data_IF_461458361104
#
_entry.id   IF_461458361104
#
_cell.length_a   1.000
_cell.length_b   1.000
_cell.length_c   1.000
_cell.angle_alpha   90.00
_cell.angle_beta   90.00
_cell.angle_gamma   90.00
#
_symmetry.space_group_name_H-M   'P 1'
#
loop_
_entity.id
_entity.type
_entity.pdbx_description
1 polymer ?
#
# COMPACT_ATOMS: atom_id res chain seq x y z
N UNK A 1 -2.75 -8.14 5.73
CA UNK A 1 -3.87 -7.83 4.79
C UNK A 1 -2.83 -8.00 3.24
N UNK A 2 -1.53 -8.29 3.06
CA UNK A 2 -1.17 -8.49 1.55
C UNK A 2 -1.96 -9.35 0.98
N UNK A 3 -2.04 -10.56 1.37
CA UNK A 3 -2.98 -11.44 0.49
C UNK A 3 -4.58 -10.95 0.15
N UNK A 4 -4.95 -10.30 1.05
CA UNK A 4 -6.65 -9.53 0.66
C UNK A 4 -6.47 -8.58 0.06
N UNK A 5 -5.76 -8.00 -0.52
CA UNK A 5 -4.83 -6.46 -0.95
C UNK A 5 -4.76 -7.67 -2.75
N UNK A 6 -3.89 -8.47 -2.20
CA UNK A 6 -3.71 -9.30 -3.53
C UNK A 6 -4.84 -10.03 -4.61
N UNK A 7 -5.59 -10.28 -3.73
CA UNK A 7 -7.23 -11.08 -4.11
C UNK A 7 -8.28 -9.64 -4.82
N UNK A 8 -7.99 -8.69 -3.71
CA UNK A 8 -8.83 -7.52 -4.41
C UNK A 8 -8.44 -7.11 -5.28
N UNK A 9 -6.92 -6.68 -5.51
CA UNK A 9 -6.70 -6.00 -6.95
C UNK A 9 -6.23 -6.97 -7.89
N UNK A 10 -6.38 -8.07 -7.90
CA UNK A 10 -6.01 -9.00 -9.02
C UNK A 10 -7.61 -8.58 -9.70
N UNK A 11 -8.32 -8.93 -8.90
CA UNK A 11 -9.96 -9.27 -9.13
C UNK A 11 -10.35 -7.92 -9.99
N UNK A 12 -10.21 -7.05 -8.95
CA UNK A 12 -10.48 -5.49 -10.12
C UNK A 12 -9.66 -6.07 -11.84
N UNK A 13 -8.32 -5.89 -11.43
CA UNK A 13 -7.54 -6.18 -12.33
C UNK A 13 -8.26 -6.81 -13.68
N UNK A 14 -8.32 -8.40 -12.99
CA UNK A 14 -9.64 -8.88 -14.16
C UNK A 14 -10.85 -8.19 -14.96
N UNK A 15 -11.26 -7.44 -13.73
CA UNK A 15 -12.59 -6.80 -14.19
C UNK A 15 -12.26 -5.76 -14.86
N UNK A 16 -11.03 -4.90 -15.07
CA UNK A 16 -11.02 -3.90 -16.27
C UNK A 16 -10.70 -4.25 -17.60
N UNK A 17 -9.66 -5.72 -17.09
CA UNK A 17 -9.47 -6.01 -18.18
C UNK A 17 -10.59 -6.79 -19.44
N UNK A 18 -11.84 -7.30 -18.65
CA UNK A 18 -12.57 -7.58 -19.24
C UNK A 18 -13.76 -6.57 -19.91
N UNK A 19 -13.62 -5.12 -19.37
CA UNK A 19 -14.58 -3.96 -19.87
C UNK A 19 -13.51 -3.33 -20.78
N UNK A 20 -12.29 -3.45 -20.59
CA UNK A 20 -11.18 -3.26 -22.00
C UNK A 20 -11.94 -4.24 -23.44
N UNK A 21 -12.25 -5.42 -23.27
CA UNK A 21 -12.59 -6.55 -24.28
C UNK A 21 -14.15 -6.12 -24.69
N UNK A 22 -14.85 -6.08 -23.16
CA UNK A 22 -16.44 -5.95 -23.85
C UNK A 22 -16.69 -4.71 -22.64
N UNK A 23 -16.76 -3.60 -23.59
CA UNK A 23 -17.14 -2.05 -22.60
C UNK A 23 -18.34 -1.99 -22.57
N UNK A 24 -19.16 -2.43 -23.69
CA UNK A 24 -20.59 -2.84 -23.08
C UNK A 24 -21.16 -3.56 -22.19
N UNK A 25 -20.56 -4.23 -21.34
CA UNK A 25 -20.77 -5.00 -19.99
C UNK A 25 -20.62 -3.72 -18.60
N UNK A 26 -20.12 -2.82 -18.83
CA UNK A 26 -19.80 -1.46 -18.20
C UNK A 26 -21.37 -1.52 -17.25
N UNK A 27 -21.45 -1.59 -16.08
CA UNK A 27 -22.81 -1.31 -15.40
C UNK A 27 -23.09 0.25 -15.51
N UNK A 28 -24.67 0.65 -15.31
CA UNK A 28 -24.59 2.40 -15.55
C UNK A 28 -24.48 3.03 -14.24
N UNK A 29 -23.24 3.09 -13.72
CA UNK A 29 -22.95 3.66 -12.63
C UNK A 29 -21.74 4.40 -13.09
N UNK A 30 -21.09 5.31 -11.94
CA UNK A 30 -20.51 6.09 -12.34
C UNK A 30 -19.09 5.83 -11.89
N UNK A 31 -18.92 4.79 -10.57
CA UNK A 31 -17.87 4.07 -10.44
C UNK A 31 -17.67 3.13 -10.40
N UNK A 32 -18.50 2.26 -11.69
CA UNK A 32 -18.19 0.74 -12.52
C UNK A 32 -17.17 1.23 -13.84
N UNK A 33 -17.08 2.22 -13.79
CA UNK A 33 -16.46 2.50 -15.41
C UNK A 33 -14.98 2.88 -15.03
N UNK A 34 -14.80 2.15 -16.20
CA UNK A 34 -13.20 1.88 -16.37
C UNK A 34 -12.02 2.55 -16.45
N UNK A 35 -12.55 3.87 -15.91
CA UNK A 35 -11.54 4.97 -15.69
C UNK A 35 -11.42 5.34 -14.25
N UNK A 36 -12.52 4.92 -13.56
CA UNK A 36 -12.52 4.72 -12.49
C UNK A 36 -11.84 3.24 -11.62
N UNK A 37 -11.89 2.76 -11.70
CA UNK A 37 -11.63 1.03 -11.41
C UNK A 37 -10.32 0.77 -11.81
N UNK A 38 -9.56 1.60 -12.74
CA UNK A 38 -8.06 1.25 -13.27
C UNK A 38 -7.37 2.33 -12.12
N UNK A 39 -7.51 2.98 -12.06
CA UNK A 39 -6.85 3.44 -10.08
C UNK A 39 -6.84 2.55 -8.84
N UNK A 40 -8.23 2.02 -8.79
CA UNK A 40 -8.59 1.20 -8.16
C UNK A 40 -7.28 -0.06 -8.23
N UNK A 41 -7.44 -0.43 -9.42
CA UNK A 41 -6.07 -2.02 -9.55
C UNK A 41 -4.77 -1.39 -9.25
N UNK A 42 -4.46 -0.22 -9.85
CA UNK A 42 -2.88 -0.35 -10.14
C UNK A 42 -2.44 0.49 -8.67
N UNK A 43 -3.17 1.63 -7.80
CA UNK A 43 -3.06 1.41 -5.98
C UNK A 43 -3.14 0.11 -5.10
N UNK A 44 -4.27 -0.63 -5.52
CA UNK A 44 -4.47 -1.89 -5.02
C UNK A 44 -3.46 -2.36 -5.41
N UNK A 45 -2.83 -3.02 -6.32
CA UNK A 45 -1.87 -4.12 -6.56
C UNK A 45 -0.24 -3.38 -6.10
N UNK A 46 -0.06 -2.20 -6.54
CA UNK A 46 1.02 -1.16 -5.91
C UNK A 46 1.01 -0.91 -5.02
N UNK A 47 0.75 -0.33 -3.88
CA UNK A 47 0.52 0.16 -3.14
C UNK A 47 -0.48 -0.71 -1.69
N UNK A 48 -1.30 -1.03 -2.31
CA UNK A 48 -1.85 -2.14 -1.25
C UNK A 48 -1.32 -3.91 -1.34
N UNK A 49 -1.33 -4.23 -2.22
CA UNK A 49 -0.68 -5.61 -2.16
C UNK A 49 0.85 -5.53 -1.74
N UNK A 50 1.67 -4.79 -3.02
CA UNK A 50 3.10 -4.73 -2.89
C UNK A 50 3.56 -4.14 -1.82
N UNK A 51 3.12 -2.77 -1.18
CA UNK A 51 3.15 -1.95 -0.07
C UNK A 51 3.40 -3.10 0.84
N UNK A 52 2.03 -3.73 0.82
CA UNK A 52 1.53 -4.66 2.45
C UNK A 52 2.73 -5.54 2.18
N UNK A 53 3.49 -6.07 1.27
CA UNK A 53 4.10 -7.15 1.12
C UNK A 53 5.57 -6.53 1.45
N UNK A 54 5.88 -5.17 1.38
CA UNK A 54 7.08 -4.86 1.18
C UNK A 54 7.10 -4.35 3.22
N UNK A 55 5.83 -4.08 3.80
CA UNK A 55 5.99 -3.71 5.58
C UNK A 55 6.40 -4.89 6.20
N UNK A 56 6.10 -6.34 5.68
CA UNK A 56 5.81 -7.36 6.75
C UNK A 56 7.00 -8.31 5.83
N UNK A 57 7.63 -8.09 4.75
CA UNK A 57 8.87 -8.60 4.42
C UNK A 57 10.04 -8.08 4.76
N UNK A 58 9.58 -6.29 5.10
CA UNK A 58 10.64 -5.24 5.78
C UNK A 58 11.26 -5.62 7.22
N UNK A 59 10.07 -6.13 8.05
CA UNK A 59 9.59 -6.21 9.48
C UNK A 59 10.82 -7.53 9.66
N UNK A 60 9.88 -8.42 8.99
CA UNK A 60 10.77 -9.54 9.20
C UNK A 60 11.80 -10.21 9.57
N UNK A 61 12.61 -9.34 8.19
CA UNK A 61 13.98 -9.79 7.58
C UNK A 61 14.53 -9.16 8.74
N UNK A 62 14.57 -7.27 8.24
CA UNK A 62 15.55 -6.57 9.65
C UNK A 62 15.60 -7.03 10.87
N UNK A 63 14.34 -7.46 11.55
CA UNK A 63 14.53 -8.05 13.39
C UNK A 63 15.60 -9.06 12.78
N UNK A 64 15.36 -10.21 11.68
CA UNK A 64 16.25 -11.32 11.76
C UNK A 64 17.78 -10.68 11.04
N UNK A 65 17.95 -9.81 10.15
CA UNK A 65 19.67 -9.22 9.78
C UNK A 65 20.31 -8.72 10.95
N UNK A 66 19.34 -8.27 11.58
CA UNK A 66 19.35 -7.35 12.95
C UNK A 66 19.99 -8.06 13.95
N UNK A 67 19.42 -9.48 14.62
CA UNK A 67 19.58 -10.27 15.54
C UNK A 67 19.04 -9.51 16.98
N UNK A 68 17.52 -9.01 16.17
CA UNK A 68 17.01 -7.20 17.34
C UNK A 68 15.86 -7.96 17.09
N UNK A 69 14.38 -7.63 17.95
CA UNK A 69 12.91 -7.23 18.04
C UNK A 69 12.99 -5.98 17.33
N UNK A 70 11.83 -5.58 16.47
CA UNK A 70 11.45 -4.28 16.71
C UNK A 70 11.87 -3.09 17.62
N UNK A 71 12.02 -2.23 17.56
CA UNK A 71 12.28 -0.98 18.20
C UNK A 71 11.34 -0.79 19.51
N UNK A 72 10.15 -1.46 18.82
CA UNK A 72 9.04 -1.23 20.14
C UNK A 72 7.91 -2.23 19.52
N UNK A 73 6.93 -1.85 20.29
CA UNK A 73 5.26 -3.16 19.89
C UNK A 73 4.14 -2.16 19.81
N UNK A 74 4.62 -1.03 20.08
CA UNK A 74 2.69 -0.27 19.15
C UNK A 74 2.79 0.12 17.60
N UNK A 75 4.49 1.13 17.53
CA UNK A 75 4.89 1.34 16.28
C UNK A 75 4.83 0.80 14.66
N UNK A 76 4.97 -0.58 14.93
CA UNK A 76 4.41 -1.23 13.92
C UNK A 76 2.80 -1.53 13.42
N UNK A 77 2.10 -1.60 14.86
CA UNK A 77 0.74 -1.45 13.99
C UNK A 77 0.13 -0.64 13.94
N UNK A 78 0.71 1.03 14.40
CA UNK A 78 0.55 1.86 13.70
C UNK A 78 0.62 2.02 12.25
N UNK A 79 1.55 2.11 11.68
CA UNK A 79 2.29 1.91 10.34
C UNK A 79 1.23 0.75 9.56
N UNK A 80 0.85 -0.89 9.82
CA UNK A 80 0.03 -1.38 9.35
C UNK A 80 -1.16 -0.88 9.12
N UNK A 81 -1.30 -0.12 10.31
CA UNK A 81 -3.14 0.26 10.58
C UNK A 81 -3.41 1.57 9.45
N UNK A 82 -2.56 2.40 9.80
CA UNK A 82 -2.10 3.45 9.17
C UNK A 82 -1.89 3.54 7.42
N UNK A 83 -0.89 2.42 7.10
CA UNK A 83 -0.97 2.36 5.86
C UNK A 83 -2.19 1.70 5.46
N UNK A 84 -2.90 0.86 5.37
CA UNK A 84 -4.57 -0.02 5.34
C UNK A 84 -5.43 1.67 5.21
N UNK A 85 -5.41 2.42 6.52
CA UNK A 85 -6.24 3.52 5.77
C UNK A 85 -5.85 4.35 4.67
N UNK A 86 -4.37 4.35 4.59
CA UNK A 86 -4.53 4.50 3.51
C UNK A 86 -5.15 4.68 2.25
N UNK A 87 -4.39 2.86 2.01
CA UNK A 87 -5.37 2.66 1.06
C UNK A 87 -7.06 2.11 0.71
N UNK A 88 -7.27 2.42 1.39
CA UNK A 88 -8.85 2.13 2.04
C UNK A 88 -9.46 4.11 1.51
N UNK A 89 -8.59 4.75 1.96
CA UNK A 89 -8.98 6.22 1.68
C UNK A 89 -8.93 6.34 0.00
N UNK A 90 -7.86 6.00 -0.43
CA UNK A 90 -7.71 6.17 -2.22
C UNK A 90 -8.59 5.14 -2.62
N UNK A 91 -8.74 3.88 -2.67
CA UNK A 91 -9.37 3.35 -2.85
C UNK A 91 -11.14 3.50 -3.48
N UNK A 92 -11.40 4.26 -2.19
CA UNK A 92 -12.61 4.68 -1.87
C UNK A 92 -12.98 6.44 -2.47
N UNK A 93 -12.27 7.26 -2.36
CA UNK A 93 -11.72 8.41 -3.65
C UNK A 93 -11.78 7.89 -4.65
N UNK A 94 -11.56 7.18 -5.30
CA UNK A 94 -11.24 6.49 -6.85
C UNK A 94 -12.53 6.41 -7.41
N UNK A 95 -13.34 5.36 -6.47
CA UNK A 95 -14.55 5.14 -6.88
C UNK A 95 -15.71 6.52 -6.48
N UNK A 96 -15.58 7.31 -5.75
CA UNK A 96 -16.77 8.61 -6.61
C UNK A 96 -15.32 9.65 -7.15
N UNK A 97 -14.72 9.10 -7.99
CA UNK A 97 -14.07 10.25 -9.08
C UNK A 97 -12.68 11.21 -8.62
N UNK A 98 -12.34 11.06 -7.34
CA UNK A 98 -11.61 11.85 -6.70
C UNK A 98 -10.34 11.35 -6.72
N UNK A 99 -9.24 12.35 -7.59
CA UNK A 99 -7.64 11.67 -8.04
C UNK A 99 -7.21 13.18 -8.65
N UNK A 100 -5.88 13.18 -8.74
CA UNK A 100 -4.95 14.00 -9.27
C UNK A 100 -4.37 13.71 -10.73
N UNK A 101 -5.13 12.63 -11.16
CA UNK A 101 -4.84 12.18 -12.36
C UNK A 101 -3.38 12.16 -13.27
N UNK A 102 -2.74 11.47 -11.74
CA UNK A 102 -1.17 11.85 -12.01
C UNK A 102 -1.00 9.95 -11.65
N UNK A 103 -0.32 9.68 -12.27
CA UNK A 103 -0.02 7.86 -12.34
C UNK A 103 0.88 7.64 -11.28
N UNK A 104 -0.18 6.77 -10.34
CA UNK A 104 0.72 6.28 -9.29
C UNK A 104 0.77 7.06 -7.95
N UNK A 105 0.23 8.56 -7.93
CA UNK A 105 0.03 9.52 -7.19
C UNK A 105 -1.15 10.06 -8.00
N UNK A 106 -1.90 9.10 -7.87
CA UNK A 106 -3.96 9.71 -7.80
C UNK A 106 -4.80 9.88 -6.68
N UNK A 107 -4.15 9.10 -5.92
CA UNK A 107 -4.90 9.94 -4.30
C UNK A 107 -4.79 11.15 -4.03
N UNK A 108 -5.47 11.77 -3.58
CA UNK A 108 -5.97 13.19 -3.17
C UNK A 108 -4.58 13.91 -2.13
N UNK A 109 -4.57 15.08 -1.68
CA UNK A 109 -3.56 15.58 -0.98
C UNK A 109 -3.63 15.40 0.40
N UNK A 110 -4.86 15.13 1.07
CA UNK A 110 -5.11 14.48 2.29
C UNK A 110 -4.63 13.03 2.52
N UNK A 111 -4.81 12.43 1.42
CA UNK A 111 -4.47 10.87 1.47
C UNK A 111 -2.61 10.83 1.64
N UNK A 112 -2.20 11.71 0.93
CA UNK A 112 -0.63 11.86 0.09
C UNK A 112 -0.58 12.33 2.06
N UNK A 113 -0.58 13.25 2.55
CA UNK A 113 -0.36 13.95 4.18
C UNK A 113 -0.15 13.04 4.99
N UNK A 114 -1.42 11.97 5.06
CA UNK A 114 -1.60 10.50 5.74
C UNK A 114 -0.60 9.47 5.54
N UNK A 115 -0.37 9.53 4.25
CA UNK A 115 0.78 8.31 3.68
C UNK A 115 1.84 9.23 4.11
N UNK A 116 2.31 10.53 4.31
CA UNK A 116 3.50 11.08 4.54
C UNK A 116 3.81 11.02 5.87
N UNK A 117 2.86 10.32 7.24
CA UNK A 117 2.85 10.52 8.37
C UNK A 117 3.22 9.01 8.84
N UNK A 118 2.53 8.22 8.09
CA UNK A 118 2.50 6.68 8.34
C UNK A 118 4.36 6.56 7.92
N UNK A 119 4.96 7.08 6.57
CA UNK A 119 6.43 6.33 6.00
C UNK A 119 7.30 7.09 6.80
N UNK A 120 6.90 8.37 7.47
CA UNK A 120 7.70 8.75 8.37
C UNK A 120 7.82 7.86 9.53
N UNK A 121 6.81 7.33 10.30
CA UNK A 121 6.71 6.37 11.41
C UNK A 121 7.44 5.53 10.73
N UNK A 122 7.15 4.92 9.57
CA UNK A 122 7.90 3.20 9.93
C UNK A 122 9.18 3.53 9.04
N UNK A 123 10.01 4.82 8.82
CA UNK A 123 10.82 4.89 8.89
C UNK A 123 11.96 5.00 9.58
N UNK A 124 11.34 5.63 10.83
CA UNK A 124 11.97 5.94 12.32
C UNK A 124 11.71 4.54 12.90
N UNK A 125 11.30 3.73 12.78
CA UNK A 125 10.69 2.28 13.36
C UNK A 125 12.15 1.35 13.02
N UNK A 126 12.48 1.91 11.17
CA UNK A 126 13.28 0.83 10.74
C UNK A 126 15.02 1.40 11.12
N UNK A 127 14.85 2.73 11.27
CA UNK A 127 16.21 3.15 11.64
C UNK A 127 16.57 2.64 13.08
N UNK A 128 14.95 3.09 14.50
CA UNK A 128 15.55 2.62 15.01
C UNK A 128 15.72 0.88 15.64
N UNK A 129 15.55 0.42 15.04
CA UNK A 129 15.45 -1.26 15.01
C UNK A 129 16.97 -1.68 14.19
N UNK A 130 17.68 -1.19 13.24
CA UNK A 130 18.96 -1.00 13.26
C UNK A 130 19.56 -0.65 13.97
N UNK A 131 19.78 0.41 14.48
CA UNK A 131 20.29 1.19 15.62
C UNK A 131 20.90 0.12 16.70
N UNK A 132 19.88 -0.83 17.26
CA UNK A 132 20.21 -1.78 17.85
C UNK A 132 20.07 -3.18 17.83
N UNK A 133 21.03 -3.15 16.75
CA UNK A 133 21.40 -4.40 15.74
C UNK A 133 22.63 -5.24 16.41
N UNK A 134 22.79 -6.45 16.65
CA UNK A 134 23.74 -7.36 17.23
C UNK A 134 25.56 -7.12 16.51
N UNK A 135 25.28 -7.42 15.47
CA UNK A 135 26.13 -7.14 14.32
C UNK A 135 26.28 -6.02 14.27
N UNK A 136 28.11 -5.86 13.61
CA UNK A 136 28.47 -4.11 13.71
C UNK A 136 28.57 -4.06 11.93
N UNK A 137 28.16 -4.91 11.39
CA UNK A 137 27.44 -4.74 9.86
C UNK A 137 26.51 -5.10 9.71
N UNK A 138 25.74 -3.83 8.85
CA UNK A 138 24.43 -3.97 7.96
C UNK A 138 24.44 -4.76 6.91
N UNK A 139 23.28 -5.52 6.96
CA UNK A 139 22.94 -6.83 6.14
C UNK A 139 22.88 -6.10 4.34
N UNK A 140 23.49 -6.04 3.25
CA UNK A 140 22.81 -6.00 2.24
C UNK A 140 21.37 -5.26 1.86
N UNK A 141 20.37 -5.96 2.33
CA UNK A 141 18.83 -6.11 1.77
C UNK A 141 18.18 -5.07 3.32
N UNK A 142 18.85 -4.29 4.06
CA UNK A 142 18.26 -3.44 4.99
C UNK A 142 19.07 -2.28 4.19
#
# INVERSE_FOLDING_TARGET
>A
MTMIWAVFAMAVGVWVAALLYWPEATPLWPWTSFGRLRPVHTSGIIFGFGGNALIATSFHVVQRTSRARLADSVTPWVVLIGFNLFCLWAVSGYLMGSTQSKEYAEAEWYADLWLVVVWVVYFVLYMRTLARRNEPHIYVAN
#
